data_IF_441276680521
#
_entry.id   IF_441276680521
#
_cell.length_a   1.000
_cell.length_b   1.000
_cell.length_c   1.000
_cell.angle_alpha   90.00
_cell.angle_beta   90.00
_cell.angle_gamma   90.00
#
_symmetry.space_group_name_H-M   'P 1'
#
loop_
_entity.id
_entity.type
_entity.pdbx_description
1 polymer ?
#
# COMPACT_ATOMS: atom_id res chain seq x y z
N UNK A 1 19.96 6.41 -55.32
CA UNK A 1 20.14 5.89 -53.61
C UNK A 1 18.39 5.51 -53.50
N UNK A 2 18.14 4.27 -52.78
CA UNK A 2 17.32 3.26 -52.40
C UNK A 2 16.86 3.51 -51.09
N UNK A 3 15.94 3.94 -50.32
CA UNK A 3 15.87 4.35 -48.83
C UNK A 3 15.26 3.37 -48.53
N UNK A 4 15.86 1.91 -47.76
CA UNK A 4 15.15 0.80 -47.20
C UNK A 4 14.41 1.35 -46.29
N UNK A 5 13.12 1.64 -46.20
CA UNK A 5 12.27 1.64 -44.51
C UNK A 5 12.33 0.60 -44.18
N UNK A 6 13.52 0.05 -42.83
CA UNK A 6 13.63 -1.01 -42.22
C UNK A 6 12.28 -0.53 -41.14
N UNK A 7 11.16 -1.63 -41.32
CA UNK A 7 10.51 -1.41 -40.41
C UNK A 7 10.72 -2.13 -39.61
N UNK A 8 11.54 -1.55 -38.38
CA UNK A 8 11.63 -2.45 -36.82
C UNK A 8 10.79 -2.47 -36.01
N UNK A 9 10.01 -3.64 -35.85
CA UNK A 9 9.17 -4.73 -35.25
C UNK A 9 9.70 -4.19 -34.10
N UNK A 10 8.52 -3.50 -33.34
CA UNK A 10 8.70 -3.00 -31.66
C UNK A 10 8.26 -4.79 -31.32
N UNK A 11 9.51 -5.52 -31.08
CA UNK A 11 9.25 -6.45 -29.46
C UNK A 11 8.43 -5.65 -28.94
N UNK A 12 7.00 -5.60 -28.72
CA UNK A 12 6.23 -5.78 -27.49
C UNK A 12 6.73 -6.67 -26.47
N UNK A 13 7.65 -6.05 -25.41
CA UNK A 13 7.39 -7.46 -24.46
C UNK A 13 6.43 -7.25 -23.71
N UNK A 14 5.77 -8.41 -23.98
CA UNK A 14 4.82 -9.07 -22.72
C UNK A 14 5.91 -9.27 -21.31
N UNK A 15 5.25 -8.32 -20.64
CA UNK A 15 5.86 -7.98 -19.50
C UNK A 15 4.98 -9.01 -18.81
N UNK A 16 5.50 -10.23 -18.02
CA UNK A 16 4.22 -10.82 -17.01
C UNK A 16 3.50 -9.85 -16.48
N UNK A 17 2.05 -9.80 -16.65
CA UNK A 17 1.15 -9.09 -15.90
C UNK A 17 1.41 -9.51 -14.67
N UNK A 18 1.94 -9.50 -13.17
CA UNK A 18 1.81 -10.11 -12.19
C UNK A 18 0.30 -10.10 -11.90
N UNK A 19 -0.05 -10.81 -11.42
CA UNK A 19 -1.44 -10.95 -11.27
C UNK A 19 -2.31 -10.44 -10.21
N UNK A 20 -3.47 -10.27 -9.64
CA UNK A 20 -3.98 -9.07 -9.12
C UNK A 20 -3.06 -9.13 -7.63
N UNK A 21 -3.16 -8.13 -7.17
CA UNK A 21 -2.65 -8.02 -6.07
C UNK A 21 -3.58 -8.80 -5.07
N UNK A 22 -2.57 -9.90 -4.05
CA UNK A 22 -3.72 -10.67 -3.29
C UNK A 22 -3.71 -10.02 -1.91
N UNK A 23 -4.88 -10.06 -1.37
CA UNK A 23 -4.82 -9.10 -0.02
C UNK A 23 -4.12 -9.50 1.18
N UNK A 24 -2.90 -10.54 1.53
CA UNK A 24 -2.06 -10.55 2.06
C UNK A 24 -0.83 -9.46 1.83
N UNK A 25 -0.70 -9.32 0.27
CA UNK A 25 0.25 -8.75 0.21
C UNK A 25 0.23 -7.46 -0.24
N UNK A 26 -1.25 -6.79 -0.51
CA UNK A 26 -2.01 -5.51 0.09
C UNK A 26 -1.67 -5.05 1.62
N UNK A 27 -1.93 -6.22 2.26
CA UNK A 27 -1.30 -5.56 3.61
C UNK A 27 0.00 -5.47 4.21
N UNK A 28 0.24 -5.83 3.25
CA UNK A 28 2.11 -6.31 3.44
C UNK A 28 2.45 -4.83 2.96
N UNK A 29 2.03 -4.34 1.86
CA UNK A 29 2.48 -3.06 1.03
C UNK A 29 2.11 -1.73 1.67
N UNK A 30 0.91 -2.14 2.61
CA UNK A 30 0.36 -1.02 3.21
C UNK A 30 1.11 -0.43 4.96
N UNK A 31 1.33 -1.99 5.43
CA UNK A 31 2.06 -2.37 6.45
C UNK A 31 3.71 -1.66 6.37
N UNK A 32 4.38 -1.35 5.02
CA UNK A 32 5.27 -1.39 4.95
C UNK A 32 5.12 0.31 4.90
N UNK A 33 4.26 1.03 4.34
CA UNK A 33 3.97 2.63 3.82
C UNK A 33 4.04 2.97 4.90
N UNK A 34 3.38 2.49 5.89
CA UNK A 34 2.90 2.84 7.52
C UNK A 34 4.11 3.29 7.95
N UNK A 35 4.50 2.35 8.14
CA UNK A 35 6.35 2.36 9.19
C UNK A 35 7.54 3.01 8.00
N UNK A 36 7.06 3.23 7.04
CA UNK A 36 8.21 5.12 6.43
C UNK A 36 7.42 6.10 6.55
N UNK A 37 6.18 6.07 6.63
CA UNK A 37 5.48 6.81 7.48
C UNK A 37 6.17 7.37 8.97
N UNK A 38 6.08 6.48 9.68
CA UNK A 38 6.27 6.12 11.43
C UNK A 38 7.92 6.70 11.11
N UNK A 39 8.53 6.12 10.31
CA UNK A 39 10.32 5.89 10.18
C UNK A 39 10.37 7.85 9.87
N UNK A 40 9.80 8.39 8.94
CA UNK A 40 9.88 9.98 8.02
C UNK A 40 9.19 10.50 9.79
N UNK A 41 8.33 10.30 10.22
CA UNK A 41 7.97 11.34 11.31
C UNK A 41 8.99 10.59 12.69
N UNK A 42 10.05 10.35 12.44
CA UNK A 42 10.85 9.87 14.05
C UNK A 42 10.00 9.03 14.63
N UNK A 43 9.45 8.32 14.70
CA UNK A 43 8.41 8.12 15.52
C UNK A 43 8.47 6.34 15.79
N UNK A 44 9.61 5.95 15.50
CA UNK A 44 10.16 4.44 15.30
C UNK A 44 11.64 4.51 15.97
N UNK A 45 11.73 3.96 17.03
CA UNK A 45 12.91 3.92 17.91
C UNK A 45 12.90 3.41 19.55
N UNK A 46 14.31 3.08 20.36
CA UNK A 46 14.57 2.74 21.96
C UNK A 46 13.86 3.77 22.45
N UNK A 47 13.76 5.54 22.22
CA UNK A 47 13.29 6.78 23.00
C UNK A 47 11.99 6.55 23.76
N UNK A 48 12.01 7.78 24.15
CA UNK A 48 10.62 7.93 25.13
C UNK A 48 9.55 8.42 24.05
N UNK A 49 8.57 8.19 24.23
CA UNK A 49 7.50 8.58 23.05
C UNK A 49 7.73 8.10 22.15
N UNK A 50 8.18 7.31 21.52
CA UNK A 50 8.17 6.26 19.83
C UNK A 50 6.91 5.38 20.00
N UNK A 51 6.86 5.75 18.86
CA UNK A 51 5.51 4.82 18.79
C UNK A 51 5.68 3.12 18.46
N UNK A 52 7.04 2.98 18.17
CA UNK A 52 7.50 1.71 17.99
C UNK A 52 9.15 1.43 18.87
N UNK A 53 9.19 0.55 18.87
CA UNK A 53 10.79 0.38 18.77
C UNK A 53 11.73 0.56 18.32
N UNK A 54 10.97 -0.59 17.07
CA UNK A 54 12.00 -0.68 15.84
C UNK A 54 10.65 -0.94 14.70
N UNK A 55 11.53 -0.62 13.70
CA UNK A 55 10.72 -1.32 12.21
C UNK A 55 9.95 -2.41 12.35
N UNK A 56 10.42 -3.19 12.81
CA UNK A 56 9.85 -4.52 13.04
C UNK A 56 8.78 -4.93 13.71
N UNK A 57 8.25 -3.62 15.10
CA UNK A 57 7.29 -4.00 15.89
C UNK A 57 6.40 -3.18 14.85
N UNK A 58 6.86 -2.13 14.18
CA UNK A 58 5.65 -1.44 13.32
C UNK A 58 5.21 -2.41 12.15
N UNK A 59 5.86 -3.09 11.54
CA UNK A 59 5.47 -3.91 10.39
C UNK A 59 4.42 -5.05 11.14
N UNK A 60 4.83 -5.45 12.24
CA UNK A 60 4.14 -6.74 12.71
C UNK A 60 2.45 -5.72 13.02
N UNK A 61 2.22 -4.53 13.90
CA UNK A 61 1.12 -4.03 14.33
C UNK A 61 0.62 -3.10 13.89
N UNK A 62 1.15 -2.96 12.10
CA UNK A 62 0.76 -2.37 11.10
C UNK A 62 0.14 -3.16 10.17
N UNK A 63 0.89 -4.27 10.16
CA UNK A 63 -0.11 -5.42 9.44
C UNK A 63 -0.87 -6.07 10.18
N UNK A 64 -0.82 -5.91 11.14
CA UNK A 64 -2.53 -7.02 11.95
C UNK A 64 -3.59 -5.86 12.15
N UNK A 65 -3.18 -4.30 12.00
CA UNK A 65 -4.09 -3.13 11.83
C UNK A 65 -4.60 -3.59 10.28
N UNK A 66 -3.98 -3.55 9.59
CA UNK A 66 -4.62 -3.71 8.24
C UNK A 66 -5.30 -5.52 7.62
N UNK A 67 -4.77 -6.26 8.42
CA UNK A 67 -5.80 -7.49 8.65
C UNK A 67 -6.65 -7.77 9.36
N UNK A 68 -6.83 -7.10 10.13
CA UNK A 68 -8.39 -6.47 10.84
C UNK A 68 -9.50 -5.45 10.15
N UNK A 69 -8.51 -4.71 8.94
CA UNK A 69 -9.37 -3.95 8.08
C UNK A 69 -10.26 -4.41 6.82
N UNK A 70 -9.02 -5.67 6.80
CA UNK A 70 -9.30 -6.33 5.04
C UNK A 70 -9.30 -7.53 5.67
N UNK A 71 -10.05 -7.77 6.01
CA UNK A 71 -10.61 -9.15 5.95
C UNK A 71 -11.06 -9.99 4.63
N UNK A 72 -11.30 -11.32 5.11
CA UNK A 72 -12.08 -12.34 3.58
C UNK A 72 -12.98 -11.64 3.57
N UNK A 73 -14.38 -11.29 4.55
CA UNK A 73 -15.39 -11.31 4.59
C UNK A 73 -15.84 -9.56 4.36
N UNK A 74 -14.93 -8.60 4.40
CA UNK A 74 -15.25 -7.64 4.08
C UNK A 74 -14.56 -6.73 2.90
N UNK A 75 -13.52 -7.76 2.61
CA UNK A 75 -12.52 -7.75 1.59
C UNK A 75 -11.91 -8.70 0.45
N UNK A 76 -13.42 -9.56 -0.28
CA UNK A 76 -12.97 -10.52 -1.23
C UNK A 76 -12.03 -10.32 -2.01
N UNK A 77 -12.20 -9.16 -3.01
CA UNK A 77 -10.62 -8.74 -4.10
C UNK A 77 -10.10 -7.17 -3.42
N UNK A 78 -8.82 -7.12 -4.09
CA UNK A 78 -8.18 -6.16 -3.94
C UNK A 78 -8.65 -4.79 -5.29
N UNK A 79 -9.20 -3.62 -4.87
CA UNK A 79 -9.85 -2.49 -6.01
C UNK A 79 -7.77 -2.29 -5.80
N UNK A 80 -7.14 -2.11 -6.88
CA UNK A 80 -5.60 -1.63 -7.24
C UNK A 80 -5.68 -0.01 -7.23
N UNK A 81 -6.42 0.54 -7.67
CA UNK A 81 -6.69 1.66 -7.87
C UNK A 81 -6.94 2.67 -6.22
N UNK A 82 -7.89 1.77 -5.54
CA UNK A 82 -8.27 2.04 -4.30
C UNK A 82 -7.11 2.02 -3.08
N UNK A 83 -6.19 0.55 -3.53
CA UNK A 83 -5.09 0.51 -2.74
C UNK A 83 -3.93 1.67 -3.08
N UNK A 84 -3.38 1.77 -4.51
CA UNK A 84 -2.53 2.74 -5.08
C UNK A 84 -2.93 3.93 -3.86
N UNK A 85 -4.36 4.45 -4.19
CA UNK A 85 -4.65 5.41 -3.56
C UNK A 85 -4.71 5.75 -1.86
N UNK A 86 -4.67 4.53 -1.62
CA UNK A 86 -4.54 4.19 0.19
C UNK A 86 -2.46 4.61 0.39
N UNK A 87 -1.53 3.64 -0.36
CA UNK A 87 -0.37 3.59 -0.34
C UNK A 87 0.19 5.12 -0.75
N UNK A 88 -0.09 5.87 -1.62
CA UNK A 88 0.02 7.21 -1.50
C UNK A 88 -0.13 8.60 -0.91
N UNK A 89 -1.25 7.77 -0.01
CA UNK A 89 -2.16 8.88 0.76
C UNK A 89 -0.94 8.52 2.13
N UNK A 90 -0.94 7.62 2.99
CA UNK A 90 0.02 7.08 4.11
C UNK A 90 0.78 7.84 3.53
N UNK A 91 1.70 7.76 2.30
CA UNK A 91 2.94 8.40 1.79
C UNK A 91 3.16 9.88 2.66
N UNK A 92 2.17 10.77 2.04
CA UNK A 92 1.75 11.77 2.05
C UNK A 92 0.88 12.39 2.79
N UNK A 93 0.66 11.96 4.08
CA UNK A 93 0.09 12.32 5.68
C UNK A 93 0.96 12.78 6.33
N UNK A 94 0.65 13.74 7.34
CA UNK A 94 1.76 14.95 8.05
C UNK A 94 2.39 14.56 9.08
N UNK A 95 3.10 14.74 9.28
CA UNK A 95 3.76 14.31 10.88
C UNK A 95 3.25 15.41 11.94
N UNK A 96 2.15 15.62 11.99
CA UNK A 96 1.31 16.23 12.78
C UNK A 96 0.99 16.07 14.01
N UNK A 97 0.20 14.93 13.73
CA UNK A 97 -0.28 14.50 14.51
C UNK A 97 -0.87 12.88 14.32
N UNK A 98 -0.67 12.01 15.16
CA UNK A 98 -1.39 10.61 15.05
C UNK A 98 -2.42 9.92 14.41
N UNK A 99 -3.56 11.02 14.95
CA UNK A 99 -4.66 11.27 14.42
C UNK A 99 -4.68 11.59 13.18
N UNK A 100 -3.53 12.11 12.22
CA UNK A 100 -3.50 12.68 10.53
C UNK A 100 -3.47 10.78 10.51
N UNK A 101 -2.63 10.61 10.72
CA UNK A 101 -2.61 8.52 10.04
C UNK A 101 -3.72 8.22 10.09
N UNK A 102 -4.38 8.55 11.87
CA UNK A 102 -5.66 7.54 11.79
C UNK A 102 -6.89 7.95 10.95
N UNK A 103 -6.84 8.76 10.89
CA UNK A 103 -7.72 9.54 9.52
C UNK A 103 -7.65 8.80 7.86
N UNK A 104 -6.04 8.76 7.56
CA UNK A 104 -5.42 8.60 6.20
C UNK A 104 -6.08 6.50 6.57
N UNK A 105 -5.92 6.11 7.16
CA UNK A 105 -5.95 4.82 7.52
C UNK A 105 -7.51 4.24 7.65
N UNK A 106 -8.13 4.94 8.34
CA UNK A 106 -9.54 4.77 8.05
C UNK A 106 -10.74 5.24 6.98
N UNK A 107 -10.26 6.88 6.69
CA UNK A 107 -11.23 7.13 5.67
C UNK A 107 -10.74 6.62 4.13
N UNK A 108 -8.96 6.92 3.85
CA UNK A 108 -8.76 6.37 2.48
C UNK A 108 -8.47 5.17 2.43
N UNK A 109 -8.20 4.18 3.42
CA UNK A 109 -7.57 3.19 3.75
C UNK A 109 -8.26 1.97 3.94
N UNK A 110 -9.63 2.58 4.71
CA UNK A 110 -10.95 1.76 4.64
C UNK A 110 -11.34 0.58 3.62
N UNK A 111 -11.78 -0.61 4.30
CA UNK A 111 -12.31 -1.74 2.92
C UNK A 111 -13.14 -1.47 1.96
N UNK A 112 -14.16 -0.18 2.21
CA UNK A 112 -15.09 0.21 1.28
C UNK A 112 -14.42 0.92 0.08
N UNK A 113 -13.12 1.63 0.22
CA UNK A 113 -12.14 2.53 -0.58
C UNK A 113 -11.44 1.06 -1.32
N UNK A 114 -11.03 -0.04 -1.07
CA UNK A 114 -9.24 -0.43 -1.00
C UNK A 114 -9.77 -1.67 -1.51
N UNK A 115 -10.94 -2.67 -1.02
CA UNK A 115 -11.49 -3.97 -1.39
C UNK A 115 -12.76 -3.45 -2.13
N UNK A 116 -12.95 -4.39 -3.40
CA UNK A 116 -14.07 -4.89 -4.02
C UNK A 116 -14.53 -5.68 -4.27
N UNK A 117 -16.15 -6.26 -4.48
CA UNK A 117 -16.71 -7.91 -4.96
C UNK A 117 -15.82 -8.41 -5.99
N UNK A 118 -15.69 -9.56 -5.78
CA UNK A 118 -15.33 -10.48 -6.81
C UNK A 118 -16.34 -10.00 -8.06
N UNK A 119 -15.77 -9.90 -8.97
CA UNK A 119 -16.27 -9.60 -10.53
C UNK A 119 -16.18 -11.09 -11.10
N UNK A 120 -17.34 -11.97 -11.29
CA UNK A 120 -17.01 -12.98 -11.64
C UNK A 120 -17.33 -12.79 -13.36
#
# INVERSE_FOLDING_TARGET
>A
MRISFSLSLLSLLLLPACGPTSRADAQHQAADSACDYYAECEEIGSGEGKQFEDRSECEVKTRDFFQAAWTADNCPAINETGLETCLKRIGTTSCSSAADFLNTAILVCGAGSVCQDVQD
#
